data_IF_553725315741
#
_entry.id   IF_553725315741
#
_cell.length_a   1.000
_cell.length_b   1.000
_cell.length_c   1.000
_cell.angle_alpha   90.00
_cell.angle_beta   90.00
_cell.angle_gamma   90.00
#
_symmetry.space_group_name_H-M   'P 1'
#
loop_
_entity.id
_entity.type
_entity.pdbx_description
1 polymer ?
#
# COMPACT_ATOMS: atom_id res chain seq x y z
N UNK A 1 -15.10 8.67 -5.87
CA UNK A 1 -14.62 7.98 -4.39
C UNK A 1 -12.92 8.36 -4.19
N UNK A 2 -12.04 8.90 -3.45
CA UNK A 2 -11.02 9.01 -3.04
C UNK A 2 -10.38 7.66 -2.30
N UNK A 3 -9.25 7.14 -2.27
CA UNK A 3 -8.62 6.55 -2.08
C UNK A 3 -8.56 6.17 -0.43
N UNK A 4 -8.45 7.40 0.09
CA UNK A 4 -9.17 7.19 1.76
C UNK A 4 -10.55 6.61 1.71
N UNK A 5 -11.13 6.85 1.56
CA UNK A 5 -12.72 6.40 1.90
C UNK A 5 -12.94 5.13 1.63
N UNK A 6 -11.95 4.48 0.11
CA UNK A 6 -12.43 3.00 0.07
C UNK A 6 -11.15 2.09 1.14
N UNK A 7 -10.06 3.26 1.77
CA UNK A 7 -9.58 2.20 2.81
C UNK A 7 -10.21 2.43 3.61
N UNK A 8 -10.89 3.26 4.21
CA UNK A 8 -11.70 3.22 5.58
C UNK A 8 -12.98 2.01 5.26
N UNK A 9 -13.39 2.39 4.07
CA UNK A 9 -14.65 0.93 4.23
C UNK A 9 -14.05 -0.80 4.20
N UNK A 10 -12.54 -0.62 3.56
CA UNK A 10 -11.75 -1.87 3.92
C UNK A 10 -11.84 -2.20 5.48
N UNK A 11 -11.18 -1.09 6.29
CA UNK A 11 -11.01 -1.24 7.83
C UNK A 11 -12.25 -1.64 8.23
N UNK A 12 -13.64 -0.67 8.13
CA UNK A 12 -14.91 -1.24 8.70
C UNK A 12 -15.27 -2.39 8.50
N UNK A 13 -15.26 -2.73 7.50
CA UNK A 13 -15.71 -4.53 6.94
C UNK A 13 -14.62 -5.33 7.30
N UNK A 14 -13.36 -5.24 7.36
CA UNK A 14 -12.54 -5.98 7.81
C UNK A 14 -12.25 -6.33 9.26
N UNK A 15 -12.24 -5.10 10.22
CA UNK A 15 -12.34 -4.65 11.48
C UNK A 15 -11.01 -5.19 11.84
N UNK A 16 -10.07 -5.21 11.23
CA UNK A 16 -8.73 -5.41 11.86
C UNK A 16 -7.67 -4.37 11.38
N UNK A 17 -6.84 -3.98 12.59
CA UNK A 17 -6.24 -2.71 12.12
C UNK A 17 -5.16 -2.98 10.77
N UNK A 18 -5.03 -1.99 10.12
CA UNK A 18 -3.98 -1.96 8.89
C UNK A 18 -2.38 -1.74 9.33
N UNK A 19 -1.85 -3.10 8.61
CA UNK A 19 -0.38 -2.96 9.10
C UNK A 19 0.36 -1.64 8.13
N UNK A 20 -0.21 -2.03 6.43
CA UNK A 20 0.42 -0.73 5.55
C UNK A 20 -0.38 -0.82 4.70
N UNK A 21 -0.38 -0.02 3.56
CA UNK A 21 -0.93 0.21 2.03
C UNK A 21 0.40 0.74 0.91
N UNK A 22 0.33 -0.83 0.17
CA UNK A 22 1.02 -0.72 -1.23
C UNK A 22 0.01 -0.33 -2.40
N UNK A 23 0.64 0.89 -3.09
CA UNK A 23 -0.11 1.19 -4.33
C UNK A 23 0.76 0.82 -5.52
N UNK A 24 0.78 0.39 -6.30
CA UNK A 24 1.32 -0.18 -7.82
C UNK A 24 1.08 0.56 -8.75
N UNK A 25 1.59 0.88 -10.18
CA UNK A 25 1.42 1.04 -11.02
C UNK A 25 2.50 0.80 -12.38
N UNK A 26 2.06 0.15 -13.25
CA UNK A 26 2.86 -0.21 -14.26
C UNK A 26 3.76 1.95 -14.79
N UNK A 27 5.12 1.24 -15.29
CA UNK A 27 5.52 2.54 -15.92
C UNK A 27 4.63 3.31 -16.84
N UNK A 28 3.78 3.58 -17.10
CA UNK A 28 2.85 4.05 -18.22
C UNK A 28 0.88 4.66 -17.53
N UNK A 29 1.40 5.95 -18.16
CA UNK A 29 0.11 7.06 -17.95
C UNK A 29 -1.26 6.20 -18.36
N UNK A 30 -1.86 6.52 -17.10
CA UNK A 30 -3.02 5.76 -17.34
C UNK A 30 -3.28 4.20 -17.42
N UNK A 31 -2.59 3.52 -17.01
CA UNK A 31 -2.87 2.22 -16.54
C UNK A 31 -4.14 2.52 -15.05
N UNK A 32 -4.65 0.89 -14.58
CA UNK A 32 -5.23 0.78 -13.31
C UNK A 32 -4.00 1.11 -12.45
N UNK A 33 -4.37 1.38 -11.09
CA UNK A 33 -3.11 0.84 -10.18
C UNK A 33 -3.59 -0.24 -9.85
N UNK A 34 -2.50 -0.98 -8.74
CA UNK A 34 -3.06 -1.89 -7.96
C UNK A 34 -2.67 -1.16 -6.34
N UNK A 35 -3.62 -1.62 -5.55
CA UNK A 35 -3.45 -1.20 -4.48
C UNK A 35 -3.78 -2.68 -3.50
N UNK A 36 -3.17 -2.80 -2.38
CA UNK A 36 -2.70 -3.89 -1.17
C UNK A 36 -2.61 -3.58 -0.32
N UNK A 37 -3.89 -4.06 0.92
CA UNK A 37 -4.15 -3.65 2.39
C UNK A 37 -3.06 -4.72 3.13
N UNK A 38 -2.21 -4.15 3.44
CA UNK A 38 -1.80 -5.39 4.29
C UNK A 38 -2.13 -5.44 5.75
N UNK A 39 -2.98 -6.70 5.87
CA UNK A 39 -3.03 -6.86 6.89
C UNK A 39 -2.57 -8.51 7.68
N UNK A 40 -1.07 -8.73 6.88
CA UNK A 40 -0.17 -9.49 7.06
C UNK A 40 0.11 -9.59 8.90
N UNK A 41 0.11 -11.07 9.57
CA UNK A 41 0.41 -11.11 10.35
C UNK A 41 -1.11 -11.47 11.83
N UNK A 42 -1.72 -10.68 10.95
CA UNK A 42 -3.40 -10.85 12.39
C UNK A 42 -4.24 -11.98 11.94
N UNK A 43 -4.55 -12.94 12.68
CA UNK A 43 -5.54 -13.79 12.79
C UNK A 43 -6.50 -13.88 13.12
N UNK A 44 -8.18 -14.14 12.77
CA UNK A 44 -9.49 -13.96 12.92
C UNK A 44 -9.55 -15.36 13.71
N UNK A 45 -10.70 -14.96 14.83
CA UNK A 45 -11.42 -16.92 15.04
C UNK A 45 -12.14 -17.39 14.01
N UNK A 46 -12.37 -18.21 14.20
CA UNK A 46 -12.67 -19.12 12.95
C UNK A 46 -14.50 -19.16 13.19
N UNK A 47 -15.44 -19.06 13.11
CA UNK A 47 -16.75 -18.47 13.20
C UNK A 47 -17.59 -19.69 13.08
N UNK A 48 -16.94 -21.56 12.93
CA UNK A 48 -17.52 -22.28 13.08
C UNK A 48 -16.94 -22.77 15.11
N UNK A 49 -18.02 -23.20 15.50
CA UNK A 49 -17.67 -23.88 17.17
C UNK A 49 -18.65 -25.11 16.81
N UNK A 50 -17.27 -26.04 17.52
CA UNK A 50 -17.41 -27.23 17.84
C UNK A 50 -17.00 -27.67 19.47
N UNK A 51 -18.44 -27.84 19.73
CA UNK A 51 -18.15 -28.25 21.40
C UNK A 51 -17.05 -29.73 21.54
N UNK A 52 -16.16 -28.97 22.31
CA UNK A 52 -14.90 -29.78 22.70
C UNK A 52 -13.69 -30.11 21.73
N UNK A 53 -13.85 -28.89 20.58
CA UNK A 53 -13.03 -29.37 19.77
C UNK A 53 -12.54 -27.51 19.29
N UNK A 54 -11.09 -27.19 19.64
CA UNK A 54 -10.67 -25.82 19.48
C UNK A 54 -10.08 -25.83 17.99
N UNK A 55 -10.64 -25.01 17.16
CA UNK A 55 -10.69 -24.89 15.67
C UNK A 55 -9.76 -23.35 15.63
N UNK A 56 -8.60 -23.79 15.30
CA UNK A 56 -7.83 -22.80 15.04
C UNK A 56 -8.16 -21.48 14.32
N UNK A 57 -7.54 -20.38 14.66
CA UNK A 57 -7.72 -18.71 13.87
C UNK A 57 -7.33 -18.68 12.91
N UNK A 58 -8.20 -18.37 11.73
CA UNK A 58 -7.98 -18.31 9.84
C UNK A 58 -6.88 -16.90 10.13
N UNK A 59 -6.14 -17.01 8.95
CA UNK A 59 -5.58 -15.65 8.49
C UNK A 59 -6.71 -14.94 7.91
N UNK A 60 -6.42 -13.91 8.15
CA UNK A 60 -7.04 -12.87 7.36
C UNK A 60 -6.81 -12.58 6.02
N UNK A 61 -7.44 -12.57 5.32
CA UNK A 61 -7.33 -12.67 3.48
C UNK A 61 -6.66 -11.73 3.51
N UNK A 62 -5.42 -11.41 2.44
CA UNK A 62 -5.10 -10.25 1.85
C UNK A 62 -5.96 -9.45 0.98
N UNK A 63 -6.31 -8.06 1.54
CA UNK A 63 -7.26 -7.57 0.21
C UNK A 63 -6.50 -6.78 -0.56
N UNK A 64 -6.27 -6.82 -2.36
CA UNK A 64 -6.88 -6.03 -3.25
C UNK A 64 -7.47 -5.20 -4.02
N UNK A 65 -7.21 -4.10 -3.98
CA UNK A 65 -8.09 -3.57 -4.79
C UNK A 65 -7.58 -2.80 -6.40
N UNK A 66 -8.16 -2.90 -7.47
CA UNK A 66 -8.07 -1.86 -8.70
C UNK A 66 -8.51 -0.68 -8.44
N UNK A 67 -7.73 0.25 -8.96
CA UNK A 67 -7.99 1.64 -8.97
C UNK A 67 -8.24 2.23 -10.56
N UNK A 68 -9.26 1.88 -11.31
CA UNK A 68 -9.25 2.01 -12.23
C UNK A 68 -9.29 3.92 -13.21
N UNK A 69 -9.14 5.00 -11.98
CA UNK A 69 -9.37 6.41 -12.01
C UNK A 69 -8.68 6.64 -13.16
N UNK A 70 -9.09 7.64 -14.20
CA UNK A 70 -8.02 7.83 -15.09
C UNK A 70 -7.09 8.84 -15.15
N UNK A 71 -6.08 9.31 -15.00
CA UNK A 71 -4.29 9.67 -14.70
C UNK A 71 -4.27 10.08 -15.81
N UNK A 72 -3.17 11.11 -15.47
CA UNK A 72 -2.23 11.90 -16.57
C UNK A 72 -0.89 12.28 -16.34
N UNK A 73 -0.46 12.06 -15.56
CA UNK A 73 0.97 11.71 -15.23
C UNK A 73 0.65 11.11 -13.94
N UNK A 74 2.09 10.67 -12.82
CA UNK A 74 2.72 10.08 -11.67
C UNK A 74 2.64 11.26 -11.14
N UNK A 75 2.86 12.12 -10.36
CA UNK A 75 2.44 13.30 -9.73
C UNK A 75 0.94 13.15 -9.64
N UNK A 76 -0.07 13.21 -10.72
CA UNK A 76 -1.19 13.14 -10.25
C UNK A 76 -1.76 11.92 -8.99
N UNK A 77 -0.89 10.98 -9.43
CA UNK A 77 -1.46 9.52 -8.84
C UNK A 77 -0.60 9.83 -6.95
N UNK A 78 0.81 10.60 -7.02
CA UNK A 78 1.14 10.87 -5.99
C UNK A 78 0.59 11.97 -4.87
N UNK A 79 -0.56 12.88 -5.82
CA UNK A 79 -1.04 13.80 -4.98
C UNK A 79 -2.22 12.90 -4.29
N UNK A 80 -2.99 11.94 -5.34
CA UNK A 80 -3.76 10.97 -4.30
C UNK A 80 -2.96 10.50 -3.55
N UNK A 81 -2.23 9.75 -3.18
CA UNK A 81 -1.48 8.90 -2.52
C UNK A 81 -1.09 9.44 -1.55
N UNK A 82 -0.98 11.00 -1.54
CA UNK A 82 -0.56 11.70 -0.28
C UNK A 82 -1.25 12.29 0.26
N UNK A 83 -2.58 12.58 -0.26
CA UNK A 83 -3.75 12.95 0.94
C UNK A 83 -4.42 11.69 1.14
N UNK A 84 -4.48 10.83 0.74
CA UNK A 84 -5.03 9.44 1.27
C UNK A 84 -4.02 9.22 2.28
N UNK A 85 -2.20 9.34 2.42
CA UNK A 85 -2.19 9.03 3.61
C UNK A 85 -1.86 9.85 4.56
N UNK A 86 -1.80 11.22 4.03
CA UNK A 86 -1.88 12.49 5.37
C UNK A 86 -3.24 11.94 6.04
N UNK A 87 -4.50 11.84 5.63
CA UNK A 87 -5.73 11.80 6.00
C UNK A 87 -5.91 10.47 7.21
N UNK A 88 -4.97 9.39 6.78
CA UNK A 88 -4.83 8.11 7.53
C UNK A 88 -3.52 8.90 8.54
N UNK A 89 -3.18 9.00 8.71
CA UNK A 89 -2.07 10.09 9.63
C UNK A 89 -0.71 9.39 9.36
N UNK A 90 -0.75 8.73 8.25
CA UNK A 90 0.91 8.08 7.96
C UNK A 90 1.86 9.41 8.52
N UNK A 91 3.20 8.28 8.94
CA UNK A 91 4.51 9.56 9.08
C UNK A 91 5.21 9.87 7.81
N UNK A 92 5.05 8.79 7.04
CA UNK A 92 5.72 9.23 5.70
C UNK A 92 5.08 8.21 4.51
N UNK A 93 5.77 8.87 3.14
CA UNK A 93 5.32 7.69 1.80
C UNK A 93 6.38 7.66 1.10
N UNK A 94 7.03 6.39 1.04
CA UNK A 94 8.45 5.64 0.21
C UNK A 94 7.22 5.39 -1.00
N UNK A 95 7.76 6.46 -2.22
CA UNK A 95 7.87 5.99 -3.05
C UNK A 95 8.88 5.24 -3.99
N UNK A 96 8.87 4.31 -4.37
CA UNK A 96 9.76 3.24 -5.67
C UNK A 96 9.98 3.17 -6.57
N UNK A 97 10.67 4.02 -7.76
CA UNK A 97 10.92 3.25 -9.06
C UNK A 97 11.43 2.26 -9.39
N UNK A 98 11.23 1.80 -10.03
CA UNK A 98 11.94 0.60 -11.09
C UNK A 98 11.70 0.36 -12.15
N UNK A 99 13.18 -0.11 -13.03
CA UNK A 99 13.59 0.04 -14.42
C UNK A 99 12.31 -1.83 -14.85
N UNK A 100 11.94 -1.98 -15.97
CA UNK A 100 11.96 -3.28 -16.31
C UNK A 100 12.33 -4.79 -15.60
N UNK A 101 12.12 -5.31 -15.35
CA UNK A 101 12.00 -6.80 -14.84
C UNK A 101 12.23 -7.89 -15.90
N UNK A 102 11.52 -7.46 -16.93
CA UNK A 102 12.59 -8.76 -18.17
C UNK A 102 13.38 -8.12 -18.94
N UNK A 103 14.27 -7.61 -18.23
CA UNK A 103 15.92 -6.88 -19.46
C UNK A 103 17.06 -8.11 -18.86
N UNK A 104 17.94 -7.92 -19.74
CA UNK A 104 19.00 -8.31 -19.39
C UNK A 104 19.88 -8.22 -18.44
N UNK A 105 20.73 -8.71 -17.81
CA UNK A 105 20.81 -8.67 -16.24
C UNK A 105 20.08 -8.13 -15.38
N UNK A 106 18.36 -8.29 -15.27
CA UNK A 106 17.67 -8.43 -14.11
C UNK A 106 17.94 -9.68 -13.14
N UNK A 107 17.74 -9.06 -11.81
CA UNK A 107 18.14 -10.41 -10.87
C UNK A 107 16.63 -11.10 -10.50
N UNK A 108 17.36 -12.99 -10.33
CA UNK A 108 15.90 -13.03 -9.49
C UNK A 108 15.28 -12.56 -8.86
N UNK A 109 15.99 -11.65 -7.85
CA UNK A 109 15.76 -11.20 -6.72
C UNK A 109 14.72 -9.80 -7.73
N UNK A 110 15.09 -8.80 -8.65
CA UNK A 110 14.34 -7.78 -9.04
C UNK A 110 13.16 -8.52 -9.64
N UNK A 111 13.24 -9.60 -10.46
CA UNK A 111 12.09 -10.22 -11.15
C UNK A 111 10.80 -10.77 -9.86
N UNK A 112 11.57 -11.24 -8.97
CA UNK A 112 10.36 -11.71 -7.43
C UNK A 112 9.88 -10.35 -7.53
N UNK A 113 10.15 -9.38 -6.72
CA UNK A 113 9.90 -7.71 -6.16
C UNK A 113 8.71 -7.58 -7.56
N UNK A 114 9.27 -7.16 -8.76
CA UNK A 114 8.34 -6.99 -9.50
C UNK A 114 7.20 -7.57 -9.32
N UNK A 115 6.80 -9.44 -9.35
CA UNK A 115 5.90 -9.88 -8.90
C UNK A 115 5.32 -9.55 -7.82
N UNK A 116 5.82 -9.91 -6.94
CA UNK A 116 5.05 -9.39 -5.64
C UNK A 116 4.66 -7.34 -5.46
N UNK A 117 4.90 -6.61 -6.51
CA UNK A 117 4.99 -5.41 -6.44
C UNK A 117 2.90 -4.90 -7.10
N UNK A 118 2.56 -6.38 -7.67
CA UNK A 118 1.25 -6.76 -8.17
C UNK A 118 0.44 -7.76 -7.79
N UNK A 119 0.86 -8.10 -6.36
CA UNK A 119 0.49 -9.01 -5.69
C UNK A 119 0.79 -10.53 -5.58
N UNK A 120 1.55 -10.89 -6.83
CA UNK A 120 1.97 -12.08 -6.77
C UNK A 120 2.62 -12.71 -6.28
N UNK A 121 2.61 -13.50 -5.19
CA UNK A 121 3.13 -14.25 -4.01
C UNK A 121 3.61 -15.92 -4.17
N UNK A 122 2.95 -16.54 -5.73
CA UNK A 122 3.35 -17.88 -6.00
C UNK A 122 2.07 -18.71 -5.66
N UNK A 123 1.42 -19.70 -6.05
CA UNK A 123 0.48 -20.48 -5.75
C UNK A 123 0.11 -21.01 -4.30
N UNK A 124 0.68 -21.10 -3.83
CA UNK A 124 0.52 -21.13 -2.18
C UNK A 124 0.36 -19.90 -1.34
N UNK A 125 0.30 -18.89 -1.98
CA UNK A 125 -0.36 -17.96 -1.00
C UNK A 125 -1.27 -17.18 -1.60
N UNK A 126 -1.60 -17.04 -2.87
CA UNK A 126 -2.43 -16.38 -3.81
C UNK A 126 -3.63 -16.88 -3.27
N UNK A 127 -3.86 -18.28 -2.71
CA UNK A 127 -4.95 -18.94 -1.99
C UNK A 127 -6.01 -18.13 -1.02
N UNK A 128 -5.00 -17.10 -0.57
CA UNK A 128 -5.28 -16.50 0.71
C UNK A 128 -5.34 -14.79 0.66
N UNK A 129 -4.78 -14.39 -0.43
CA UNK A 129 -5.67 -13.58 -1.30
C UNK A 129 -6.96 -12.97 -1.94
N UNK A 130 -7.77 -11.87 -1.10
CA UNK A 130 -9.21 -12.05 -1.55
C UNK A 130 -8.62 -10.60 -2.70
N UNK A 131 -8.21 -11.41 -3.65
CA UNK A 131 -8.36 -10.27 -4.97
C UNK A 131 -9.26 -9.98 -5.19
N UNK A 132 -10.05 -8.49 -5.34
CA UNK A 132 -10.74 -8.21 -5.91
C UNK A 132 -10.25 -7.28 -6.78
N UNK A 133 -9.32 -7.77 -8.22
CA UNK A 133 -8.79 -7.68 -8.88
C UNK A 133 -8.95 -8.73 -10.10
N UNK A 134 -9.13 -8.38 -11.30
CA UNK A 134 -9.56 -9.58 -12.60
C UNK A 134 -8.16 -10.22 -12.61
N UNK A 135 -7.80 -11.19 -12.48
CA UNK A 135 -6.58 -11.85 -12.90
C UNK A 135 -6.10 -11.59 -14.58
N UNK A 136 -6.74 -11.30 -15.32
CA UNK A 136 -6.33 -11.14 -16.48
C UNK A 136 -5.77 -10.25 -16.45
N UNK A 137 -6.32 -9.04 -16.05
CA UNK A 137 -6.28 -7.54 -16.21
C UNK A 137 -4.45 -7.46 -15.01
N UNK A 138 -4.36 -8.18 -14.07
CA UNK A 138 -3.21 -8.08 -13.41
C UNK A 138 -2.21 -8.61 -13.93
N UNK A 139 -2.82 -9.59 -14.91
CA UNK A 139 -1.38 -10.43 -15.54
C UNK A 139 -0.72 -9.86 -16.76
N UNK A 140 -1.63 -8.91 -17.34
CA UNK A 140 -0.98 -7.84 -18.11
C UNK A 140 -0.31 -6.67 -17.50
N UNK A 141 -1.18 -5.93 -16.52
CA UNK A 141 0.19 -5.16 -15.89
C UNK A 141 1.13 -5.57 -15.65
N UNK A 142 1.62 -6.77 -15.08
CA UNK A 142 2.52 -7.10 -14.49
C UNK A 142 3.43 -7.13 -16.00
N UNK A 143 2.86 -7.80 -17.18
CA UNK A 143 3.48 -7.87 -18.71
C UNK A 143 4.22 -6.70 -18.71
N UNK A 144 3.18 -5.88 -18.72
CA UNK A 144 3.73 -4.29 -18.86
C UNK A 144 4.72 -3.49 -17.94
N UNK A 145 4.94 -3.85 -16.45
CA UNK A 145 5.80 -3.95 -15.52
C UNK A 145 6.67 -4.32 -16.04
N UNK A 146 7.08 -5.36 -16.74
CA UNK A 146 7.91 -6.26 -16.51
C UNK A 146 8.90 -5.81 -17.77
N UNK A 147 8.32 -5.02 -18.76
CA UNK A 147 8.42 -4.00 -19.83
C UNK A 147 9.18 -3.08 -19.96
N UNK A 148 8.13 -2.30 -18.92
CA UNK A 148 8.35 -0.91 -18.80
C UNK A 148 8.71 -0.38 -17.45
N UNK A 149 9.02 -0.87 -16.84
CA UNK A 149 9.17 -0.62 -14.96
C UNK A 149 7.91 -0.96 -14.35
N UNK A 150 7.80 0.26 -13.24
CA UNK A 150 6.92 0.27 -12.22
C UNK A 150 7.09 1.14 -11.13
N UNK A 151 6.05 1.86 -10.28
CA UNK A 151 5.98 2.42 -9.69
C UNK A 151 5.71 2.06 -8.37
N UNK A 152 5.74 2.10 -7.16
CA UNK A 152 5.21 1.95 -6.03
C UNK A 152 5.52 2.61 -5.11
N UNK A 153 4.37 3.01 -4.42
CA UNK A 153 4.19 3.72 -3.24
C UNK A 153 3.77 2.89 -2.01
N UNK A 154 4.45 3.02 -1.15
CA UNK A 154 3.93 2.20 0.66
C UNK A 154 3.84 3.45 1.18
N UNK A 155 3.07 3.55 1.96
CA UNK A 155 2.26 4.16 3.28
C UNK A 155 2.13 3.25 4.81
N UNK A 156 2.37 3.74 6.12
CA UNK A 156 1.64 2.83 7.22
C UNK A 156 1.04 4.22 7.94
N UNK A 157 -0.63 3.90 8.24
CA UNK A 157 -1.41 4.23 8.56
C UNK A 157 -1.62 4.30 10.40
N UNK A 158 -2.44 5.34 11.09
CA UNK A 158 -1.78 5.41 12.28
C UNK A 158 -3.53 5.47 12.39
N UNK A 159 -4.48 6.29 11.80
CA UNK A 159 -5.84 6.03 11.74
C UNK A 159 -6.48 4.49 11.41
N UNK A 160 -7.00 3.70 11.84
CA UNK A 160 -7.37 2.56 11.57
C UNK A 160 -6.09 1.62 11.23
N UNK A 161 -5.04 1.80 11.86
CA UNK A 161 -3.76 1.16 11.83
C UNK A 161 -3.10 0.36 12.67
N UNK A 162 -2.50 -0.26 12.51
CA UNK A 162 -1.99 -0.87 13.80
C UNK A 162 -0.77 0.39 14.77
N UNK A 163 -0.16 1.16 13.97
CA UNK A 163 0.63 2.13 14.38
C UNK A 163 0.30 3.35 15.33
N UNK A 164 -1.07 3.23 15.74
CA UNK A 164 -1.32 3.93 16.69
C UNK A 164 -0.97 3.37 18.37
N UNK A 165 -0.27 2.17 18.39
CA UNK A 165 -0.39 1.10 18.96
C UNK A 165 1.38 1.85 19.70
N UNK A 166 2.38 2.16 18.71
CA UNK A 166 3.50 2.49 19.23
C UNK A 166 3.52 3.97 19.67
N UNK A 167 2.78 4.74 19.78
CA UNK A 167 2.39 6.35 20.65
C UNK A 167 3.56 6.58 19.93
N UNK A 168 3.98 6.28 18.64
CA UNK A 168 5.45 7.27 18.29
C UNK A 168 4.99 8.93 18.26
N UNK A 169 5.93 9.65 18.17
CA UNK A 169 5.84 10.99 18.69
C UNK A 169 4.88 11.37 17.36
N UNK A 170 4.21 12.35 16.96
CA UNK A 170 3.78 13.27 15.63
C UNK A 170 3.00 14.27 16.32
N UNK A 171 3.23 15.49 16.50
CA UNK A 171 2.80 16.63 16.44
C UNK A 171 1.65 16.94 15.57
N UNK A 172 1.29 16.48 14.57
CA UNK A 172 0.43 17.17 13.37
C UNK A 172 -0.49 16.04 13.57
N UNK A 173 -0.76 15.03 14.34
CA UNK A 173 -1.58 13.98 14.12
C UNK A 173 -3.45 14.62 15.18
N UNK A 174 -4.26 14.53 14.79
CA UNK A 174 -5.70 14.81 15.32
C UNK A 174 -5.83 13.50 16.33
N UNK A 175 -7.13 13.89 17.23
CA UNK A 175 -6.93 13.05 18.20
C UNK A 175 -7.80 11.50 17.88
N UNK A 176 -7.72 11.72 16.39
CA UNK A 176 -8.26 10.13 15.96
C UNK A 176 -7.47 9.23 15.29
N UNK A 177 -5.74 9.99 15.06
CA UNK A 177 -4.69 9.34 14.19
C UNK A 177 -4.75 9.95 13.09
N UNK A 178 -5.48 10.90 12.13
CA UNK A 178 -5.37 11.50 10.94
C UNK A 178 -5.05 12.51 11.25
N UNK A 179 -5.39 13.53 9.59
CA UNK A 179 -4.99 14.58 9.75
C UNK A 179 -6.77 15.21 8.73
N UNK A 180 -6.71 16.39 8.62
CA UNK A 180 -7.18 17.27 7.93
C UNK A 180 -6.78 17.51 6.04
N UNK A 181 -7.66 16.91 5.49
CA UNK A 181 -7.04 17.16 4.11
C UNK A 181 -6.91 19.01 3.90
N UNK A 182 -6.48 19.23 2.95
CA UNK A 182 -5.14 18.80 1.79
C UNK A 182 -4.14 18.33 2.75
N UNK A 183 -2.60 17.30 1.78
CA UNK A 183 -1.73 16.88 2.28
C UNK A 183 -1.24 18.20 1.90
N UNK A 184 0.19 18.84 2.82
CA UNK A 184 0.78 20.14 2.64
C UNK A 184 1.52 19.70 1.55
N UNK A 185 2.19 18.46 1.63
CA UNK A 185 3.71 18.28 0.73
C UNK A 185 2.67 17.81 -0.72
N UNK A 186 3.63 18.95 -1.48
CA UNK A 186 3.45 18.31 -3.26
C UNK A 186 4.31 16.96 -3.64
N UNK A 187 3.92 16.95 -4.66
CA UNK A 187 4.53 15.81 -5.32
C UNK A 187 5.72 16.30 -6.04
N UNK A 188 6.56 14.83 -5.81
CA UNK A 188 8.11 15.42 -6.71
C UNK A 188 8.00 14.55 -8.52
N UNK A 189 8.64 15.12 -9.21
CA UNK A 189 8.75 14.96 -10.76
C UNK A 189 9.27 13.40 -10.27
N UNK A 190 8.79 12.42 -11.64
CA UNK A 190 9.43 11.05 -11.66
C UNK A 190 11.05 11.35 -11.66
N UNK A 191 11.99 10.58 -11.42
CA UNK A 191 13.39 10.48 -12.33
C UNK A 191 13.42 10.04 -13.13
N UNK A 192 14.45 10.65 -14.20
CA UNK A 192 14.53 10.35 -15.37
C UNK A 192 14.96 8.74 -15.81
N UNK A 193 15.94 9.03 -14.66
CA UNK A 193 16.43 7.09 -14.77
C UNK A 193 15.54 6.03 -14.80
N UNK A 194 13.88 6.38 -14.21
CA UNK A 194 12.87 5.56 -13.99
C UNK A 194 13.69 4.46 -13.00
N UNK A 195 14.60 4.65 -11.85
CA UNK A 195 15.21 4.23 -10.91
C UNK A 195 15.25 5.02 -10.05
N UNK A 196 15.05 4.66 -8.50
CA UNK A 196 15.05 5.10 -7.07
C UNK A 196 13.99 5.31 -5.94
N UNK A 197 14.39 5.78 -4.93
CA UNK A 197 13.67 6.00 -4.25
C UNK A 197 12.99 7.32 -3.98
N UNK A 198 11.89 8.12 -2.95
CA UNK A 198 11.84 9.67 -3.10
C UNK A 198 10.86 8.94 -1.32
N UNK A 199 11.01 9.73 -0.32
CA UNK A 199 10.11 9.97 0.83
C UNK A 199 9.74 11.06 0.84
N UNK A 200 8.37 10.80 1.07
CA UNK A 200 7.78 12.45 1.77
C UNK A 200 7.21 12.41 3.07
N UNK A 201 8.11 13.27 3.26
CA UNK A 201 7.87 13.48 4.83
C UNK A 201 6.85 13.87 5.58
N UNK A 202 5.72 13.71 5.82
CA UNK A 202 4.22 13.93 6.35
C UNK A 202 3.89 14.45 7.60
N UNK A 203 4.46 13.31 8.90
CA UNK A 203 4.47 13.78 10.09
C UNK A 203 5.77 14.81 10.65
N UNK A 204 5.26 15.23 11.55
CA UNK A 204 6.70 16.10 12.34
C UNK A 204 6.68 16.46 13.70
N UNK A 205 8.04 16.30 14.71
CA UNK A 205 8.01 16.55 16.18
C UNK A 205 8.46 17.82 15.69
N UNK A 206 7.83 18.97 16.97
CA UNK A 206 8.15 20.06 17.16
C UNK A 206 8.58 20.05 18.82
N UNK A 207 8.75 19.26 19.16
CA UNK A 207 9.65 19.16 20.51
C UNK A 207 10.94 18.29 20.42
N UNK A 208 11.98 18.67 21.22
CA UNK A 208 12.85 17.57 21.73
C UNK A 208 12.92 16.35 21.99
N UNK A 209 13.30 15.86 21.23
CA UNK A 209 12.83 14.08 22.10
C UNK A 209 14.16 13.86 23.16
N UNK A 210 13.85 13.71 24.39
CA UNK A 210 15.20 13.13 25.24
C UNK A 210 15.00 11.61 25.32
N UNK A 211 16.33 10.78 24.81
CA UNK A 211 16.30 9.56 24.87
C UNK A 211 16.26 9.40 26.60
N UNK A 212 15.11 8.11 26.09
CA UNK A 212 14.89 7.18 27.61
C UNK A 212 16.27 6.75 27.85
#
# INVERSE_FOLDING_TARGET
>A
MDLFDRLREQIESVRMPLFAVTVTAAAQVNTPLVAILHWHGFRRATPLVLPGVEIPPRPVPGSAIQLDAPWRSFETVDAMLLDAAWQSGAWEVERVERRGCNVIGASAAEALACRQAFGDYGENVARDLQLLIDETARDELMQLAARRGYVRWLFRPVKGGLWRTLDEPDDTLDADGGRRPPCPVPPEPRRPDGRGRTVYRLGRVHRILLPR
#
